data_IF_802065655376
#
_entry.id   IF_802065655376
#
_cell.length_a   1.000
_cell.length_b   1.000
_cell.length_c   1.000
_cell.angle_alpha   90.00
_cell.angle_beta   90.00
_cell.angle_gamma   90.00
#
_symmetry.space_group_name_H-M   'P 1'
#
loop_
_entity.id
_entity.type
_entity.pdbx_description
1 polymer ?
#
# COMPACT_ATOMS: atom_id res chain seq x y z
N UNK A 1 19.47 -7.26 -5.55
CA UNK A 1 19.84 -8.01 -6.36
C UNK A 1 19.93 -9.81 -5.91
N UNK A 2 20.78 -9.61 -5.56
CA UNK A 2 21.29 -10.78 -4.45
C UNK A 2 19.29 -11.44 -3.67
N UNK A 3 19.17 -10.28 -2.79
CA UNK A 3 17.60 -10.61 -2.27
C UNK A 3 16.99 -10.85 -2.85
N UNK A 4 16.80 -10.85 -4.46
CA UNK A 4 15.63 -11.22 -5.29
C UNK A 4 15.80 -12.30 -5.03
N UNK A 5 17.21 -12.77 -5.61
CA UNK A 5 17.89 -14.55 -5.87
C UNK A 5 17.36 -15.10 -4.54
N UNK A 6 17.67 -15.36 -3.70
CA UNK A 6 17.43 -15.29 -2.06
C UNK A 6 16.01 -15.46 -1.47
N UNK A 7 15.30 -14.82 -2.40
CA UNK A 7 13.43 -14.22 -1.79
C UNK A 7 12.87 -15.76 -3.12
N UNK A 8 13.47 -15.55 -3.96
CA UNK A 8 12.85 -16.69 -5.28
C UNK A 8 13.15 -18.42 -4.49
N UNK A 9 14.47 -18.59 -3.92
CA UNK A 9 15.06 -19.80 -3.73
C UNK A 9 13.96 -20.25 -2.54
N UNK A 10 13.68 -18.88 -1.75
CA UNK A 10 12.80 -19.61 -0.03
C UNK A 10 11.69 -20.14 -0.23
N UNK A 11 11.14 -19.45 -1.91
CA UNK A 11 9.99 -19.55 -2.63
C UNK A 11 9.64 -21.67 -2.72
N UNK A 12 10.56 -21.47 -3.47
CA UNK A 12 11.57 -22.89 -4.12
C UNK A 12 11.46 -23.69 -2.81
N UNK A 13 11.81 -23.08 -2.11
CA UNK A 13 12.00 -24.33 -0.72
C UNK A 13 10.85 -24.24 0.08
N UNK A 14 10.07 -23.59 -0.07
CA UNK A 14 8.60 -24.46 0.67
C UNK A 14 7.47 -25.08 -0.41
N UNK A 15 7.85 -24.77 -1.56
CA UNK A 15 6.95 -25.60 -2.62
C UNK A 15 8.07 -26.80 -2.42
N UNK A 16 9.38 -27.22 -2.43
CA UNK A 16 10.68 -28.29 -2.39
C UNK A 16 9.40 -29.27 -1.16
N UNK A 17 9.68 -28.27 -0.02
CA UNK A 17 9.08 -28.98 1.27
C UNK A 17 7.36 -29.51 1.51
N UNK A 18 7.07 -29.22 0.76
CA UNK A 18 5.39 -29.59 0.68
C UNK A 18 5.19 -30.57 -0.10
N UNK A 19 6.16 -31.21 -0.87
CA UNK A 19 6.05 -32.57 -1.46
C UNK A 19 6.86 -33.61 -0.56
N UNK A 20 7.49 -32.89 0.40
CA UNK A 20 8.15 -33.83 1.61
C UNK A 20 7.77 -34.30 2.87
N UNK A 21 6.31 -33.66 3.17
CA UNK A 21 5.33 -33.93 3.37
C UNK A 21 4.30 -32.57 4.31
N UNK A 22 5.20 -31.50 3.66
CA UNK A 22 4.64 -30.13 4.36
C UNK A 22 5.38 -30.23 5.97
N UNK A 23 6.23 -30.04 6.58
CA UNK A 23 6.72 -29.56 7.47
C UNK A 23 6.32 -28.03 8.03
N UNK A 24 5.99 -27.52 7.48
CA UNK A 24 5.56 -26.21 7.58
C UNK A 24 4.35 -25.38 7.52
N UNK A 25 3.30 -26.35 7.29
CA UNK A 25 1.56 -26.12 6.67
C UNK A 25 1.37 -25.23 5.89
N UNK A 26 2.73 -25.01 4.41
CA UNK A 26 2.20 -24.36 3.84
C UNK A 26 1.09 -24.69 2.66
N UNK A 27 0.55 -23.49 1.98
CA UNK A 27 -0.19 -24.09 1.28
C UNK A 27 0.40 -23.21 0.06
N UNK A 28 1.21 -24.14 -0.67
CA UNK A 28 1.68 -23.65 -2.07
C UNK A 28 0.94 -23.68 -3.39
N UNK A 29 -0.27 -23.75 -3.42
CA UNK A 29 -1.13 -22.85 -4.07
C UNK A 29 -1.21 -21.25 -3.85
N UNK A 30 -0.80 -20.55 -3.19
CA UNK A 30 -0.86 -19.28 -2.44
C UNK A 30 -0.46 -18.95 -1.48
N UNK A 31 1.26 -18.23 -2.59
CA UNK A 31 2.43 -17.64 -1.73
C UNK A 31 1.68 -16.32 -2.02
N UNK A 32 2.22 -15.62 -0.89
CA UNK A 32 2.27 -14.29 -0.46
C UNK A 32 3.69 -13.97 0.09
N UNK A 33 4.26 -12.57 -0.74
CA UNK A 33 5.31 -12.32 -0.14
C UNK A 33 5.25 -10.90 0.62
N UNK A 34 5.79 -11.00 1.81
CA UNK A 34 5.28 -9.91 2.83
C UNK A 34 6.82 -9.16 2.93
N UNK A 35 7.10 -7.98 2.80
CA UNK A 35 8.50 -7.38 2.90
C UNK A 35 7.67 -5.55 3.86
N UNK A 36 9.27 -5.51 4.76
CA UNK A 36 9.11 -4.42 5.69
C UNK A 36 11.18 -3.78 5.38
N UNK A 37 10.63 -2.53 5.19
CA UNK A 37 11.78 -2.19 4.44
C UNK A 37 12.43 -2.42 3.42
N UNK A 38 13.91 -2.72 3.69
CA UNK A 38 14.98 -3.94 2.31
C UNK A 38 14.03 -5.15 2.15
N UNK A 39 13.08 -5.56 2.97
CA UNK A 39 12.21 -6.67 2.46
C UNK A 39 11.23 -6.44 1.66
N UNK A 40 11.01 -4.70 1.49
CA UNK A 40 9.68 -4.56 0.82
C UNK A 40 10.20 -4.21 -0.42
N UNK A 41 11.67 -3.46 -0.82
CA UNK A 41 12.23 -3.68 -1.67
C UNK A 41 12.08 -4.88 -2.30
N UNK A 42 13.03 -5.55 -1.53
CA UNK A 42 12.82 -7.30 -1.96
C UNK A 42 11.94 -7.78 -3.05
N UNK A 43 10.68 -7.21 -2.17
CA UNK A 43 9.49 -7.98 -2.63
C UNK A 43 9.08 -7.22 -4.29
N UNK A 44 9.16 -6.11 -4.06
CA UNK A 44 8.80 -5.12 -5.14
C UNK A 44 9.49 -5.60 -6.40
N UNK A 45 10.91 -5.67 -6.23
CA UNK A 45 12.05 -6.05 -7.46
C UNK A 45 11.65 -6.92 -7.41
N UNK A 46 11.15 -8.42 -6.54
CA UNK A 46 10.90 -9.47 -7.05
C UNK A 46 10.18 -9.94 -8.35
N UNK A 47 8.99 -8.82 -7.93
CA UNK A 47 7.68 -9.02 -8.39
C UNK A 47 7.69 -8.57 -10.39
N UNK A 48 8.70 -7.81 -9.95
CA UNK A 48 9.10 -6.84 -11.39
C UNK A 48 10.49 -7.26 -12.33
N UNK A 49 11.12 -7.51 -11.35
CA UNK A 49 12.48 -8.02 -12.32
C UNK A 49 12.68 -9.93 -12.75
N UNK A 50 12.45 -9.83 -14.47
CA UNK A 50 12.62 -10.60 -15.41
C UNK A 50 13.60 -10.90 -16.49
N UNK A 51 14.36 -9.60 -16.35
CA UNK A 51 14.63 -9.44 -18.32
C UNK A 51 16.14 -8.67 -17.83
N UNK A 52 17.17 -8.95 -18.14
CA UNK A 52 18.60 -8.87 -18.46
C UNK A 52 18.77 -6.88 -18.47
N UNK A 53 18.11 -6.26 -19.54
CA UNK A 53 17.93 -4.92 -19.42
C UNK A 53 17.34 -3.86 -18.54
N UNK A 54 16.42 -5.05 -17.85
CA UNK A 54 16.39 -4.45 -16.88
C UNK A 54 17.59 -3.72 -15.72
N UNK A 55 18.34 -4.56 -15.49
CA UNK A 55 19.53 -4.78 -14.33
C UNK A 55 20.88 -3.61 -15.16
N UNK A 56 20.42 -3.77 -16.55
CA UNK A 56 21.42 -2.79 -17.52
C UNK A 56 21.28 -1.99 -17.19
N UNK A 57 20.22 -0.83 -16.68
CA UNK A 57 19.67 0.27 -17.29
C UNK A 57 21.03 1.71 -17.03
N UNK A 58 21.10 2.29 -17.63
CA UNK A 58 21.93 3.50 -17.10
C UNK A 58 22.43 3.98 -16.13
N UNK A 59 21.30 3.89 -15.11
CA UNK A 59 21.77 4.42 -13.46
C UNK A 59 22.11 3.06 -12.56
N UNK A 60 22.11 1.26 -13.59
CA UNK A 60 23.08 0.94 -12.45
C UNK A 60 23.94 0.21 -13.49
N UNK A 61 24.48 0.96 -14.15
CA UNK A 61 26.58 1.31 -14.43
C UNK A 61 27.04 2.03 -13.86
N UNK A 62 28.45 1.18 -14.09
CA UNK A 62 29.35 2.11 -13.46
C UNK A 62 29.81 3.41 -14.16
N UNK A 63 29.84 4.69 -13.22
CA UNK A 63 29.69 5.96 -13.89
C UNK A 63 30.52 6.17 -14.74
N UNK A 64 31.71 5.45 -14.65
CA UNK A 64 33.34 5.51 -15.29
C UNK A 64 33.37 5.10 -16.66
N UNK A 65 33.29 3.04 -15.94
CA UNK A 65 33.42 2.40 -17.00
C UNK A 65 32.25 1.80 -17.68
N UNK A 66 31.19 2.77 -17.77
CA UNK A 66 29.56 2.29 -18.50
C UNK A 66 29.60 0.39 -18.41
N UNK A 67 30.20 -0.15 -17.46
CA UNK A 67 30.08 -1.67 -16.76
C UNK A 67 28.95 -1.66 -15.92
N UNK A 68 28.03 -3.04 -16.09
CA UNK A 68 27.18 -3.37 -15.32
C UNK A 68 27.68 -3.61 -13.73
N UNK A 69 26.50 -3.00 -12.92
CA UNK A 69 27.18 -2.86 -11.55
C UNK A 69 26.96 -4.67 -11.01
N UNK A 70 25.46 -4.67 -11.67
CA UNK A 70 25.07 -6.39 -11.63
C UNK A 70 25.76 -7.05 -13.04
N UNK A 71 26.63 -8.00 -12.41
CA UNK A 71 27.70 -9.06 -12.98
C UNK A 71 27.08 -10.62 -12.65
N UNK A 72 25.34 -10.39 -14.01
CA UNK A 72 25.16 -11.91 -14.10
C UNK A 72 26.11 -13.03 -14.74
N UNK A 73 27.20 -13.03 -15.03
CA UNK A 73 27.87 -13.92 -15.26
C UNK A 73 28.49 -14.27 -13.46
N UNK A 74 28.81 -13.58 -12.88
CA UNK A 74 29.02 -13.79 -11.38
C UNK A 74 27.91 -14.70 -10.46
N UNK A 75 27.28 -13.45 -10.50
CA UNK A 75 26.13 -13.96 -9.70
C UNK A 75 24.76 -14.24 -9.96
N UNK A 76 24.90 -15.11 -11.63
CA UNK A 76 23.68 -15.78 -11.81
C UNK A 76 22.42 -14.76 -12.74
N UNK A 77 21.74 -15.43 -12.99
CA UNK A 77 20.21 -14.84 -13.62
C UNK A 77 19.30 -14.49 -12.34
N UNK A 78 18.17 -13.70 -12.67
CA UNK A 78 17.22 -13.01 -11.19
C UNK A 78 16.65 -14.36 -10.49
N UNK A 79 16.79 -16.09 -11.10
CA UNK A 79 16.55 -16.67 -10.21
C UNK A 79 17.39 -17.33 -9.24
N UNK A 80 18.61 -16.98 -9.26
CA UNK A 80 19.85 -17.11 -9.23
C UNK A 80 19.82 -18.71 -9.63
N UNK A 81 20.34 -18.60 -10.73
CA UNK A 81 20.79 -19.67 -11.85
C UNK A 81 22.12 -19.71 -12.11
N UNK A 82 22.50 -20.29 -12.64
CA UNK A 82 24.43 -19.96 -13.67
C UNK A 82 25.14 -19.40 -12.57
N UNK A 83 25.79 -18.44 -12.97
CA UNK A 83 27.04 -17.60 -12.34
C UNK A 83 28.18 -18.38 -12.12
N UNK A 84 28.90 -18.11 -11.34
CA UNK A 84 30.29 -18.61 -10.56
C UNK A 84 30.04 -19.63 -9.48
N UNK A 85 29.66 -20.83 -9.63
CA UNK A 85 30.09 -21.33 -8.68
C UNK A 85 30.05 -20.98 -6.59
N UNK A 86 31.28 -20.45 -6.74
CA UNK A 86 31.76 -19.96 -5.82
C UNK A 86 31.29 -18.93 -4.90
N UNK A 87 29.98 -18.38 -5.77
CA UNK A 87 29.90 -16.85 -5.45
C UNK A 87 27.63 -17.33 -5.78
N UNK A 88 27.62 -17.86 -6.05
CA UNK A 88 26.40 -18.64 -6.39
C UNK A 88 25.91 -20.44 -6.38
N UNK A 89 24.79 -20.42 -5.72
CA UNK A 89 24.85 -21.77 -5.49
C UNK A 89 23.13 -22.44 -5.69
N UNK A 90 22.98 -22.73 -7.40
CA UNK A 90 21.88 -22.91 -7.46
C UNK A 90 20.83 -23.81 -6.67
N UNK A 91 19.84 -23.11 -5.82
CA UNK A 91 18.90 -23.46 -4.64
C UNK A 91 17.61 -24.03 -5.25
N UNK A 92 17.36 -25.66 -5.05
CA UNK A 92 15.82 -25.93 -5.52
C UNK A 92 15.54 -25.74 -6.51
N UNK A 93 16.56 -25.75 -8.08
CA UNK A 93 16.20 -26.08 -9.44
C UNK A 93 15.23 -26.63 -9.62
N UNK A 94 13.96 -26.83 -10.40
CA UNK A 94 13.11 -27.15 -10.37
C UNK A 94 11.90 -27.12 -10.28
N UNK A 95 11.79 -26.19 -8.71
CA UNK A 95 10.63 -25.47 -8.01
C UNK A 95 10.01 -24.60 -8.49
N UNK A 96 8.97 -23.92 -8.70
CA UNK A 96 8.64 -22.73 -8.99
C UNK A 96 8.57 -21.29 -8.33
N UNK A 97 9.32 -20.71 -8.41
CA UNK A 97 9.49 -19.39 -7.83
C UNK A 97 8.40 -18.44 -7.59
N UNK A 98 7.12 -18.80 -8.25
CA UNK A 98 6.03 -18.10 -8.17
C UNK A 98 4.92 -17.60 -7.09
N UNK A 99 4.85 -16.08 -7.00
CA UNK A 99 3.66 -16.16 -6.48
C UNK A 99 2.63 -15.33 -6.52
N UNK A 100 1.90 -15.10 -5.63
CA UNK A 100 0.45 -14.92 -5.80
C UNK A 100 -0.12 -12.83 -5.79
N UNK A 101 0.98 -12.47 -4.12
CA UNK A 101 0.75 -11.03 -4.12
C UNK A 101 1.70 -10.35 -3.54
N UNK A 102 1.64 -9.53 -3.45
CA UNK A 102 3.17 -8.75 -2.57
C UNK A 102 2.34 -7.56 -1.62
N UNK A 103 3.03 -7.78 -0.51
CA UNK A 103 2.72 -7.14 0.82
C UNK A 103 4.23 -6.05 0.75
N UNK A 104 3.52 -4.83 0.42
CA UNK A 104 4.86 -4.06 0.91
C UNK A 104 4.73 -3.12 1.95
N UNK A 105 5.90 -2.98 3.16
CA UNK A 105 5.24 -2.11 4.16
C UNK A 105 6.88 -1.41 4.00
N UNK A 106 6.84 -0.14 3.43
CA UNK A 106 8.04 1.08 3.67
C UNK A 106 9.41 0.71 2.09
N UNK A 107 8.69 -0.13 0.93
CA UNK A 107 9.59 -0.41 0.46
C UNK A 107 9.66 0.77 -0.53
N UNK A 108 10.56 0.64 -2.08
CA UNK A 108 10.22 1.13 -2.88
C UNK A 108 10.68 0.14 -4.54
N UNK A 109 10.95 0.66 -5.63
CA UNK A 109 11.37 -0.06 -6.64
C UNK A 109 12.42 0.74 -7.16
N UNK A 110 13.73 -0.27 -7.60
CA UNK A 110 14.43 1.10 -8.39
C UNK A 110 14.81 1.37 -9.25
N UNK A 111 14.05 1.00 -10.37
CA UNK A 111 13.08 1.08 -11.64
C UNK A 111 12.01 1.16 -11.64
N UNK A 112 10.98 2.60 -12.09
CA UNK A 112 9.61 2.36 -12.27
C UNK A 112 8.92 2.06 -13.68
N UNK A 113 9.88 2.07 -14.18
CA UNK A 113 9.54 1.20 -15.77
C UNK A 113 9.82 -0.71 -15.48
N UNK A 114 10.52 -1.11 -14.71
CA UNK A 114 10.55 -2.68 -13.86
C UNK A 114 8.84 -3.31 -13.97
N UNK A 115 7.80 -2.69 -13.49
CA UNK A 115 6.47 -2.44 -13.15
C UNK A 115 5.48 -2.58 -14.57
N UNK A 116 5.63 -3.97 -15.18
CA UNK A 116 4.75 -4.39 -16.71
C UNK A 116 3.21 -4.90 -16.81
N UNK A 117 2.37 -5.00 -17.23
CA UNK A 117 0.98 -5.53 -17.26
C UNK A 117 1.47 -7.01 -16.86
N UNK A 118 0.24 -7.49 -16.32
CA UNK A 118 0.64 -8.88 -15.57
C UNK A 118 1.53 -9.00 -14.28
N UNK A 119 2.04 -8.37 -13.92
CA UNK A 119 2.58 -8.56 -12.29
C UNK A 119 1.53 -8.49 -11.62
N UNK A 120 2.31 -9.15 -10.56
CA UNK A 120 1.03 -9.99 -9.39
C UNK A 120 0.56 -8.70 -9.24
N UNK A 121 -0.33 -8.92 -8.35
CA UNK A 121 -1.14 -7.57 -7.35
C UNK A 121 -0.38 -7.24 -6.33
N UNK A 122 -0.41 -5.72 -6.18
CA UNK A 122 0.38 -5.54 -4.45
C UNK A 122 -0.43 -4.58 -3.69
N UNK A 123 -0.64 -4.16 -2.60
CA UNK A 123 -0.75 -4.22 -1.42
C UNK A 123 0.08 -3.14 -1.11
N UNK A 124 0.29 -2.00 -0.40
CA UNK A 124 1.27 -1.31 0.61
C UNK A 124 0.98 -0.17 1.29
N UNK A 125 1.90 -0.53 2.52
CA UNK A 125 1.37 0.73 3.56
C UNK A 125 2.75 1.57 3.21
N UNK A 126 2.71 2.73 3.37
CA UNK A 126 4.11 3.67 3.78
C UNK A 126 4.12 4.68 4.59
N UNK A 127 5.30 5.32 4.72
CA UNK A 127 5.05 6.50 5.67
C UNK A 127 5.60 7.72 4.24
N UNK A 128 4.35 9.15 4.60
CA UNK A 128 4.65 10.19 3.58
C UNK A 128 6.19 10.52 4.12
N UNK A 129 6.59 10.47 5.01
CA UNK A 129 8.01 11.14 5.34
C UNK A 129 9.18 10.16 5.34
N UNK A 130 9.38 9.35 4.92
CA UNK A 130 10.11 8.09 4.81
C UNK A 130 11.64 8.49 3.90
N UNK A 131 12.46 8.95 4.37
CA UNK A 131 13.87 9.33 3.85
C UNK A 131 14.58 8.37 3.37
N UNK A 132 14.38 7.08 3.77
CA UNK A 132 14.89 5.94 3.34
C UNK A 132 14.57 5.03 2.16
N UNK A 133 13.75 4.83 1.97
CA UNK A 133 12.80 4.73 1.31
C UNK A 133 11.53 5.75 0.61
N UNK A 134 11.49 6.42 -0.21
CA UNK A 134 10.93 7.74 -0.56
C UNK A 134 9.45 7.19 -0.73
N UNK A 135 8.63 8.10 -0.46
CA UNK A 135 7.03 7.65 -0.52
C UNK A 135 6.96 7.19 -2.21
N UNK A 136 7.13 8.48 -2.75
CA UNK A 136 7.19 9.14 -4.11
C UNK A 136 8.88 8.36 -4.96
N UNK A 137 9.01 9.82 -6.03
CA UNK A 137 10.06 9.58 -6.30
C UNK A 137 11.41 9.86 -5.48
N UNK A 138 12.29 9.70 -5.99
CA UNK A 138 13.33 10.32 -5.29
C UNK A 138 14.68 9.53 -5.21
N UNK A 139 15.68 9.70 -4.74
CA UNK A 139 17.41 9.18 -4.60
C UNK A 139 17.44 8.62 -3.65
N UNK A 140 17.85 7.29 -3.73
CA UNK A 140 18.32 6.21 -2.71
C UNK A 140 19.82 6.69 -1.87
N UNK A 141 19.98 7.20 -0.86
CA UNK A 141 20.79 7.70 -0.49
C UNK A 141 21.81 6.90 0.89
N UNK A 142 22.67 6.27 1.31
CA UNK A 142 23.22 6.21 2.35
C UNK A 142 24.42 6.75 3.19
N UNK A 143 24.58 7.06 4.11
CA UNK A 143 25.74 8.09 4.75
C UNK A 143 26.12 9.07 3.70
N UNK A 144 25.21 9.83 3.39
CA UNK A 144 25.43 11.10 2.97
C UNK A 144 25.60 10.83 1.48
N UNK A 145 26.05 9.92 0.95
CA UNK A 145 26.41 9.35 -0.73
C UNK A 145 25.16 8.42 -1.46
N UNK A 146 24.98 9.14 -2.45
CA UNK A 146 23.68 8.46 -3.45
C UNK A 146 24.57 7.37 -4.12
N UNK A 147 23.21 6.73 -4.02
CA UNK A 147 23.90 4.87 -4.38
C UNK A 147 22.48 4.95 -5.74
N UNK A 148 21.59 5.37 -5.52
CA UNK A 148 20.50 4.84 -7.07
C UNK A 148 19.67 6.29 -6.95
N UNK A 149 19.83 7.02 -8.18
CA UNK A 149 19.07 7.80 -8.91
C UNK A 149 17.37 7.61 -9.31
N UNK A 150 16.54 8.09 -8.79
CA UNK A 150 15.35 8.09 -9.77
C UNK A 150 14.41 6.49 -9.39
N UNK A 151 14.80 6.34 -7.80
CA UNK A 151 14.11 5.42 -6.88
C UNK A 151 12.28 5.88 -7.28
N UNK A 152 11.73 4.90 -7.23
CA UNK A 152 10.07 5.25 -6.89
C UNK A 152 9.19 4.31 -5.64
N UNK A 153 8.88 4.96 -4.70
CA UNK A 153 8.39 4.33 -3.35
C UNK A 153 6.82 3.90 -3.85
N UNK A 154 5.93 3.96 -2.89
CA UNK A 154 4.92 2.74 -3.44
C UNK A 154 3.95 3.63 -3.49
N UNK A 155 3.80 5.41 -3.69
CA UNK A 155 2.93 5.93 -4.48
C UNK A 155 3.03 6.14 -5.84
N UNK A 156 3.91 5.72 -6.43
CA UNK A 156 4.46 5.51 -8.11
C UNK A 156 3.77 4.37 -8.12
N UNK A 157 4.43 3.45 -7.42
CA UNK A 157 4.43 1.82 -7.78
C UNK A 157 2.87 1.62 -7.56
N UNK A 158 2.18 1.93 -6.93
CA UNK A 158 1.18 1.74 -6.53
C UNK A 158 0.01 2.19 -8.06
N UNK A 159 0.32 3.17 -7.97
CA UNK A 159 -0.15 4.03 -9.03
C UNK A 159 -0.39 3.63 -10.53
N UNK A 160 1.03 3.29 -10.96
CA UNK A 160 1.97 2.32 -11.78
C UNK A 160 0.74 1.14 -11.76
N UNK A 161 0.72 0.27 -10.94
CA UNK A 161 0.23 -1.48 -11.12
C UNK A 161 -1.25 -0.80 -11.12
N UNK A 162 -2.22 -0.25 -10.39
CA UNK A 162 -3.38 0.26 -11.23
C UNK A 162 -3.49 0.67 -12.22
N UNK A 163 -2.53 1.67 -13.09
CA UNK A 163 -2.53 1.95 -14.40
C UNK A 163 -2.46 0.76 -15.72
N UNK A 164 -1.75 -0.45 -15.16
CA UNK A 164 -1.34 -1.12 -15.54
C UNK A 164 -2.81 -2.38 -15.60
N UNK A 165 -3.68 -1.96 -14.56
CA UNK A 165 -4.80 -3.01 -14.75
C UNK A 165 -4.32 -4.36 -12.98
N UNK A 166 -2.57 -4.10 -12.91
CA UNK A 166 -2.28 -5.68 -11.88
C UNK A 166 -3.42 -5.75 -10.89
N UNK A 167 -3.70 -4.47 -10.28
CA UNK A 167 -4.58 -5.06 -8.72
C UNK A 167 -5.50 -5.24 -9.45
N UNK A 168 -6.65 -5.13 -10.40
CA UNK A 168 -8.12 -5.33 -10.50
C UNK A 168 -8.79 -6.50 -10.05
N UNK A 169 -7.54 -7.61 -9.61
CA UNK A 169 -7.93 -9.00 -9.46
C UNK A 169 -8.91 -8.17 -7.30
N UNK A 170 -8.08 -7.49 -7.17
CA UNK A 170 -7.89 -7.04 -5.43
C UNK A 170 -9.48 -5.77 -5.93
N UNK A 171 -10.91 -6.85 -5.50
CA UNK A 171 -12.17 -5.58 -5.85
C UNK A 171 -12.08 -4.44 -4.47
N UNK A 172 -12.81 -3.17 -5.22
CA UNK A 172 -12.91 -2.32 -4.48
C UNK A 172 -13.45 -2.56 -2.59
N UNK A 173 -12.45 -1.99 -1.90
CA UNK A 173 -13.03 -2.19 -0.39
C UNK A 173 -13.74 -1.06 0.18
N UNK A 174 -14.94 -1.21 1.19
CA UNK A 174 -15.46 0.16 1.81
C UNK A 174 -15.48 -0.49 3.59
N UNK A 175 -14.25 -0.56 3.89
CA UNK A 175 -14.47 -1.27 4.76
C UNK A 175 -13.42 0.72 5.89
N UNK A 176 -13.72 0.49 7.10
CA UNK A 176 -13.20 1.45 7.99
C UNK A 176 -11.39 1.88 7.21
N UNK A 177 -10.59 0.91 7.79
CA UNK A 177 -9.22 1.17 7.30
C UNK A 177 -9.05 1.77 5.51
N UNK A 178 -9.61 1.42 4.41
CA UNK A 178 -9.90 2.05 3.25
C UNK A 178 -10.49 3.13 3.03
N UNK A 179 -11.35 4.08 4.09
CA UNK A 179 -12.28 4.99 4.52
C UNK A 179 -10.85 6.33 5.23
N UNK A 180 -9.97 5.46 6.02
CA UNK A 180 -8.79 6.02 6.61
C UNK A 180 -7.72 6.39 5.37
N UNK A 181 -7.56 5.26 5.00
CA UNK A 181 -6.69 5.56 3.89
C UNK A 181 -6.79 6.70 2.81
N UNK A 182 -8.07 6.67 2.46
CA UNK A 182 -8.71 7.86 1.17
C UNK A 182 -8.64 9.08 2.28
N UNK A 183 -8.56 9.39 3.51
CA UNK A 183 -9.05 10.04 4.36
C UNK A 183 -7.25 11.06 4.66
N UNK A 184 -6.69 10.19 4.33
CA UNK A 184 -5.03 10.45 4.46
C UNK A 184 -4.80 11.18 3.06
N UNK A 185 -5.01 10.50 1.97
CA UNK A 185 -4.81 10.97 0.83
C UNK A 185 -5.24 12.28 0.94
N UNK A 186 -6.49 12.92 1.04
CA UNK A 186 -7.20 13.98 1.51
C UNK A 186 -6.38 14.75 2.18
N UNK A 187 -5.96 14.65 3.21
CA UNK A 187 -5.00 15.31 4.38
C UNK A 187 -4.15 15.63 3.81
N UNK A 188 -3.29 14.39 2.53
CA UNK A 188 -2.05 14.83 1.94
C UNK A 188 -1.81 16.28 0.77
N UNK A 189 -2.99 15.94 0.33
CA UNK A 189 -3.46 16.80 -1.22
C UNK A 189 -3.43 17.71 -0.38
N UNK A 190 -4.59 18.17 0.52
CA UNK A 190 -5.02 19.43 1.26
C UNK A 190 -3.50 20.21 1.52
N UNK A 191 -2.51 19.51 2.00
CA UNK A 191 -1.69 20.11 2.76
C UNK A 191 -0.64 20.29 1.63
N UNK A 192 -0.48 20.11 -0.02
CA UNK A 192 -0.05 20.63 -0.68
C UNK A 192 1.66 19.58 -0.92
N UNK A 193 1.15 18.12 -0.49
CA UNK A 193 2.44 17.42 -0.17
C UNK A 193 2.92 16.93 -1.63
N UNK A 194 4.41 16.83 -1.39
CA UNK A 194 5.59 16.54 -2.09
C UNK A 194 6.51 15.68 -2.01
N UNK A 195 6.74 14.62 -3.19
CA UNK A 195 7.77 13.74 -2.73
C UNK A 195 9.31 14.85 -3.04
N UNK A 196 10.13 13.29 -2.47
CA UNK A 196 11.78 13.85 -2.12
C UNK A 196 12.11 14.91 -3.26
N UNK A 197 11.50 14.44 -4.48
CA UNK A 197 12.00 15.21 -5.99
C UNK A 197 10.77 16.15 -6.14
N UNK A 198 10.38 16.70 -5.61
CA UNK A 198 8.87 17.72 -5.30
C UNK A 198 7.84 17.68 -6.32
N UNK A 199 7.58 16.52 -6.76
CA UNK A 199 6.10 16.19 -7.24
C UNK A 199 5.29 16.35 -6.72
N UNK A 200 4.19 16.69 -6.83
CA UNK A 200 2.90 16.54 -6.08
C UNK A 200 2.12 15.55 -5.80
N UNK A 201 1.95 15.42 -4.28
CA UNK A 201 0.92 14.65 -4.56
C UNK A 201 -0.63 14.86 -4.87
N UNK A 202 -1.18 14.17 -6.01
CA UNK A 202 -2.51 14.86 -6.93
C UNK A 202 -3.64 13.80 -6.75
N UNK A 203 -3.50 12.73 -6.31
CA UNK A 203 -4.06 11.64 -6.49
C UNK A 203 -4.20 10.96 -5.33
N UNK A 204 -5.74 9.95 -4.89
CA UNK A 204 -5.24 9.07 -3.99
C UNK A 204 -5.06 7.31 -4.98
N UNK A 205 -4.23 7.11 -4.67
CA UNK A 205 -4.10 5.76 -4.88
C UNK A 205 -4.59 4.17 -3.96
N UNK A 206 -5.05 3.41 -4.83
CA UNK A 206 -6.28 2.45 -4.62
C UNK A 206 -5.14 1.07 -3.53
N UNK A 207 -5.37 0.49 -2.86
CA UNK A 207 -4.41 -0.57 -2.17
C UNK A 207 -2.98 -0.46 -1.76
N UNK A 208 -3.20 1.57 -1.52
CA UNK A 208 -1.85 2.03 -0.46
C UNK A 208 -2.49 2.41 0.56
N UNK A 209 -1.62 2.51 1.78
CA UNK A 209 -2.53 2.81 2.97
C UNK A 209 -1.11 4.30 3.56
N UNK A 210 -1.48 5.38 2.95
CA UNK A 210 -0.50 6.79 3.55
C UNK A 210 -0.21 6.47 4.60
N UNK A 211 0.77 6.40 5.62
CA UNK A 211 0.77 6.62 6.84
C UNK A 211 1.37 8.09 7.25
N UNK A 212 0.56 9.20 7.88
CA UNK A 212 0.75 10.36 8.04
C UNK A 212 1.40 10.47 9.59
N UNK A 213 2.80 10.28 9.71
CA UNK A 213 3.33 10.68 11.67
C UNK A 213 3.97 11.81 11.38
N UNK A 214 3.97 12.58 12.97
CA UNK A 214 4.17 13.59 13.50
C UNK A 214 5.99 13.92 12.90
N UNK A 215 6.06 13.07 12.83
CA UNK A 215 7.82 13.36 12.64
C UNK A 215 8.02 13.21 11.84
N UNK A 216 9.22 14.25 10.86
CA UNK A 216 9.51 14.72 9.55
C UNK A 216 10.16 13.49 9.13
N UNK A 217 10.97 12.54 9.10
CA UNK A 217 11.67 11.39 8.79
C UNK A 217 10.93 10.21 9.40
N UNK A 218 10.06 9.75 9.90
CA UNK A 218 9.52 8.18 9.91
C UNK A 218 9.37 7.44 8.77
N UNK A 219 10.02 6.57 9.27
CA UNK A 219 10.00 5.12 7.84
C UNK A 219 9.26 3.65 8.75
N UNK A 220 9.51 3.53 9.61
CA UNK A 220 8.96 2.14 10.28
C UNK A 220 8.20 2.69 11.79
N UNK A 221 6.83 2.95 11.50
CA UNK A 221 6.46 3.23 12.87
C UNK A 221 6.06 1.75 13.84
N UNK A 222 5.74 0.81 12.80
CA UNK A 222 5.27 -0.38 12.98
C UNK A 222 6.54 -1.34 13.95
N UNK A 223 7.25 -0.86 13.88
CA UNK A 223 8.85 -1.48 14.48
C UNK A 223 9.02 -0.91 15.77
N UNK A 224 9.28 -2.34 16.90
CA UNK A 224 9.87 -2.03 18.01
C UNK A 224 11.36 -1.94 17.68
N UNK A 225 11.56 -1.70 19.18
CA UNK A 225 13.25 -1.93 18.98
C UNK A 225 13.37 -1.57 20.73
N UNK A 226 14.27 -1.90 21.71
CA UNK A 226 15.03 -1.53 22.40
C UNK A 226 15.93 -1.14 22.67
N UNK A 227 17.09 -0.24 23.67
CA UNK A 227 18.74 -0.14 23.49
C UNK A 227 19.55 -1.67 24.37
N UNK A 228 18.69 -2.15 25.15
CA UNK A 228 18.88 -3.38 25.74
C UNK A 228 19.09 -4.46 24.57
N UNK A 229 17.82 -4.66 24.16
CA UNK A 229 18.00 -5.67 23.20
C UNK A 229 19.19 -5.74 21.43
N UNK A 230 18.87 -4.67 21.20
CA UNK A 230 19.92 -3.97 20.36
C UNK A 230 21.22 -4.03 20.40
N UNK A 231 21.74 -3.81 21.63
CA UNK A 231 23.20 -4.02 22.05
C UNK A 231 23.27 -5.79 22.40
N UNK A 232 22.85 -6.65 22.97
CA UNK A 232 22.90 -7.82 23.06
C UNK A 232 23.14 -8.43 21.58
N UNK A 233 22.36 -7.91 20.88
CA UNK A 233 22.06 -8.64 19.58
C UNK A 233 23.47 -8.26 18.71
N UNK A 234 23.94 -6.97 18.94
CA UNK A 234 25.18 -6.65 18.29
C UNK A 234 26.10 -7.31 18.45
N UNK A 235 26.16 -7.75 20.35
CA UNK A 235 27.33 -8.33 21.19
C UNK A 235 27.51 -9.93 20.97
N UNK A 236 25.98 -10.66 20.53
CA UNK A 236 25.94 -12.23 19.94
C UNK A 236 26.37 -12.48 18.63
N UNK A 237 26.32 -10.89 17.91
CA UNK A 237 27.00 -10.94 16.30
C UNK A 237 28.77 -11.02 16.67
N UNK A 238 29.42 -10.53 17.82
CA UNK A 238 30.73 -10.21 17.78
C UNK A 238 31.06 -9.14 18.13
N UNK A 239 29.71 -8.05 17.46
CA UNK A 239 30.40 -6.92 17.28
C UNK A 239 30.19 -5.61 18.79
N UNK A 240 31.24 -5.05 19.02
CA UNK A 240 31.06 -4.11 20.34
C UNK A 240 29.75 -3.75 20.73
N UNK A 241 29.44 -3.36 21.80
CA UNK A 241 28.49 -3.04 22.51
C UNK A 241 28.38 -1.75 22.19
N UNK A 242 29.43 -0.52 22.04
CA UNK A 242 28.90 0.48 21.55
C UNK A 242 28.82 0.77 19.79
N UNK A 243 28.91 -1.04 19.16
CA UNK A 243 28.21 -0.60 17.75
C UNK A 243 26.67 -0.71 18.16
N UNK A 244 26.19 -1.29 18.71
CA UNK A 244 25.00 -1.89 19.05
C UNK A 244 24.07 -0.40 19.75
N UNK A 245 24.43 0.25 20.82
CA UNK A 245 24.70 1.41 21.34
C UNK A 245 23.95 2.72 20.08
N UNK A 246 25.15 2.62 19.06
CA UNK A 246 25.23 3.69 18.06
C UNK A 246 23.92 2.84 16.69
N UNK A 247 24.01 1.43 16.51
CA UNK A 247 22.62 1.29 15.77
C UNK A 247 21.15 1.27 16.71
N UNK A 248 20.81 1.63 17.78
CA UNK A 248 19.43 2.10 18.45
C UNK A 248 19.78 3.07 18.23
N UNK A 249 20.87 4.22 18.40
CA UNK A 249 20.79 5.54 18.09
C UNK A 249 20.12 6.14 16.50
N UNK A 250 20.56 5.21 15.95
CA UNK A 250 20.26 5.35 14.38
C UNK A 250 19.02 5.14 14.32
N UNK A 251 18.45 3.82 14.84
CA UNK A 251 17.08 3.60 14.22
C UNK A 251 15.88 4.76 14.89
N UNK A 252 16.67 5.44 16.00
CA UNK A 252 15.58 6.38 16.19
C UNK A 252 15.65 8.00 15.41
N UNK A 253 16.06 8.09 14.69
CA UNK A 253 16.12 8.85 13.35
C UNK A 253 15.19 8.47 12.42
N UNK A 254 14.55 7.55 12.68
CA UNK A 254 13.32 6.97 11.68
C UNK A 254 12.18 6.99 12.73
N UNK A 255 12.33 6.39 13.62
CA UNK A 255 11.26 6.05 15.01
C UNK A 255 11.39 6.17 16.05
N UNK A 256 11.63 7.61 16.33
CA UNK A 256 12.12 8.48 17.66
C UNK A 256 11.44 8.71 18.93
N UNK A 257 10.16 8.05 18.40
CA UNK A 257 9.35 7.66 20.14
C UNK A 257 8.85 5.99 19.69
N UNK A 258 9.38 5.73 19.56
CA UNK A 258 9.27 3.64 19.71
C UNK A 258 8.96 3.48 20.46
N UNK A 259 7.85 2.59 21.16
CA UNK A 259 7.33 1.97 21.80
C UNK A 259 6.05 0.81 21.44
N UNK A 260 6.01 -0.38 22.41
CA UNK A 260 5.34 -1.32 22.23
C UNK A 260 3.78 -0.91 21.71
N UNK A 261 3.13 0.20 22.69
CA UNK A 261 1.99 0.80 22.14
C UNK A 261 1.62 1.42 21.01
N UNK A 262 2.99 1.88 20.57
CA UNK A 262 2.75 2.84 18.87
C UNK A 262 3.03 1.61 18.15
N UNK A 263 4.23 0.93 18.17
CA UNK A 263 4.34 -0.26 17.09
C UNK A 263 2.93 -0.89 17.18
N UNK A 264 2.59 -1.13 18.13
CA UNK A 264 0.84 -2.67 18.05
C UNK A 264 0.17 -1.91 17.39
N UNK A 265 -0.47 -0.46 17.50
CA UNK A 265 -1.14 0.49 16.88
C UNK A 265 -1.24 0.45 15.23
N UNK A 266 0.38 0.51 15.18
CA UNK A 266 0.62 0.67 13.41
C UNK A 266 0.74 -0.73 12.95
N UNK A 267 0.75 -1.65 13.77
CA UNK A 267 0.94 -2.90 13.27
C UNK A 267 -0.86 -3.59 12.81
N UNK A 268 -1.80 -3.50 13.73
CA UNK A 268 -3.17 -3.28 13.97
C UNK A 268 -3.29 -2.45 12.61
N UNK A 269 -3.41 -1.60 12.51
CA UNK A 269 -3.65 -0.65 11.35
C UNK A 269 -3.42 -1.54 9.84
N UNK A 270 -2.13 -1.52 9.21
CA UNK A 270 -1.70 -2.04 8.48
C UNK A 270 -2.12 -3.82 8.26
N UNK A 271 -2.18 -4.66 9.19
CA UNK A 271 -2.98 -6.11 9.18
C UNK A 271 -4.10 -5.59 8.37
N UNK A 272 -4.92 -4.86 9.21
CA UNK A 272 -6.07 -4.45 8.98
C UNK A 272 -6.61 -3.78 8.01
N UNK A 273 -5.64 -3.45 6.87
CA UNK A 273 -5.80 -2.80 5.76
C UNK A 273 -5.39 -4.04 4.87
N UNK A 274 -4.50 -4.56 5.19
CA UNK A 274 -4.17 -5.70 4.25
C UNK A 274 -4.84 -7.22 4.20
N UNK A 275 -5.40 -7.32 5.23
CA UNK A 275 -5.98 -8.64 5.55
C UNK A 275 -7.17 -9.26 4.44
N UNK A 276 -7.87 -7.78 4.84
CA UNK A 276 -9.02 -8.04 3.47
C UNK A 276 -8.98 -7.94 2.27
N UNK A 277 -7.72 -7.22 1.80
CA UNK A 277 -7.47 -7.55 0.12
C UNK A 277 -6.13 -8.87 0.07
N UNK A 278 -6.19 -9.49 1.21
CA UNK A 278 -5.52 -10.57 0.76
C UNK A 278 -6.61 -11.84 0.58
N UNK A 279 -7.78 -11.83 1.73
CA UNK A 279 -9.02 -12.42 1.55
C UNK A 279 -9.51 -12.37 0.42
N UNK A 280 -9.79 -11.29 0.03
CA UNK A 280 -10.65 -10.58 -1.48
C UNK A 280 -10.07 -11.37 -2.33
N UNK A 281 -8.71 -10.85 -2.81
CA UNK A 281 -7.55 -10.91 -4.23
C UNK A 281 -7.45 -11.97 -4.64
N UNK A 282 -7.28 -12.80 -3.54
CA UNK A 282 -6.78 -14.65 -3.53
C UNK A 282 -8.37 -15.26 -3.16
N UNK A 283 -9.30 -14.59 -2.99
CA UNK A 283 -10.82 -15.49 -2.98
C UNK A 283 -10.86 -16.47 -2.25
N UNK A 284 -10.12 -16.31 -0.63
CA UNK A 284 -9.78 -17.04 -0.02
C UNK A 284 -11.08 -17.68 0.82
N UNK A 285 -11.42 -18.65 1.59
CA UNK A 285 -12.62 -19.15 2.65
C UNK A 285 -12.69 -17.71 3.47
N UNK A 286 -13.86 -17.44 3.61
CA UNK A 286 -14.70 -15.97 4.55
C UNK A 286 -14.11 -15.06 3.32
N UNK A 287 -13.92 -14.99 2.31
CA UNK A 287 -14.42 -13.92 1.39
C UNK A 287 -15.88 -13.32 0.93
N UNK A 288 -16.25 -12.59 1.88
CA UNK A 288 -17.47 -11.96 1.55
C UNK A 288 -17.57 -11.07 0.78
N UNK A 289 -17.09 -10.88 -0.23
CA UNK A 289 -17.13 -10.49 -1.98
C UNK A 289 -18.46 -10.89 -2.49
N UNK A 290 -19.29 -11.07 -1.93
CA UNK A 290 -20.88 -11.45 -1.82
C UNK A 290 -22.13 -10.46 -1.34
N UNK A 291 -22.94 -10.10 -1.68
CA UNK A 291 -24.12 -8.81 -1.94
C UNK A 291 -24.14 -8.49 -0.06
N UNK A 292 -23.20 -9.01 1.16
CA UNK A 292 -23.56 -8.44 2.22
C UNK A 292 -22.48 -7.07 2.27
N UNK A 293 -21.72 -7.02 1.20
CA UNK A 293 -20.97 -5.73 1.31
C UNK A 293 -21.70 -4.54 0.14
N UNK A 294 -21.96 -4.92 -0.72
CA UNK A 294 -23.21 -4.10 -1.43
C UNK A 294 -24.24 -3.67 -0.46
N UNK A 295 -23.97 -3.79 0.40
CA UNK A 295 -25.70 -3.23 1.49
C UNK A 295 -24.59 -2.58 2.76
N UNK A 296 -23.37 -2.16 2.56
CA UNK A 296 -22.92 -0.75 3.27
C UNK A 296 -23.08 -0.07 1.98
N UNK A 297 -24.02 -0.01 1.81
CA UNK A 297 -24.41 1.42 0.97
C UNK A 297 -24.43 2.68 1.57
N UNK A 298 -23.68 4.06 0.79
CA UNK A 298 -23.45 5.44 1.28
C UNK A 298 -24.10 5.25 2.67
N UNK A 299 -23.30 5.87 3.76
CA UNK A 299 -23.90 6.68 4.86
C UNK A 299 -23.89 7.78 4.90
N UNK A 300 -25.57 8.65 4.51
CA UNK A 300 -26.35 9.47 4.70
C UNK A 300 -26.82 9.57 6.16
N UNK A 301 -26.43 10.49 6.61
CA UNK A 301 -27.17 11.50 7.75
C UNK A 301 -27.86 12.85 7.04
N UNK A 302 -28.86 12.98 7.56
CA UNK A 302 -30.14 14.18 6.66
C UNK A 302 -30.30 14.83 8.16
N UNK A 303 -30.28 15.98 8.03
CA UNK A 303 -30.44 17.15 8.93
C UNK A 303 -30.65 18.45 8.54
N UNK A 304 -31.24 19.53 9.46
CA UNK A 304 -32.15 19.16 10.35
C UNK A 304 -33.50 18.16 9.67
N UNK A 305 -34.15 16.91 10.39
CA UNK A 305 -35.36 16.43 10.13
C UNK A 305 -35.97 16.09 11.42
N UNK A 306 -37.20 17.01 11.34
CA UNK A 306 -37.77 18.01 10.62
C UNK A 306 -36.96 19.24 9.72
N UNK A 307 -37.57 19.62 9.01
CA UNK A 307 -36.51 20.70 7.86
C UNK A 307 -37.78 21.88 8.39
N UNK A 308 -37.33 23.00 8.40
CA UNK A 308 -38.38 24.48 7.60
C UNK A 308 -37.59 24.90 6.52
N UNK A 309 -36.34 25.33 6.50
CA UNK A 309 -35.92 26.30 5.18
C UNK A 309 -34.62 25.49 4.62
N UNK A 310 -34.26 25.10 5.49
CA UNK A 310 -32.69 24.09 4.50
C UNK A 310 -32.71 22.60 5.19
N UNK A 311 -32.02 21.49 4.44
CA UNK A 311 -32.10 20.49 4.63
C UNK A 311 -30.43 20.13 4.17
N UNK A 312 -29.78 19.70 5.05
CA UNK A 312 -28.24 19.39 4.69
C UNK A 312 -28.31 17.47 4.59
N UNK A 313 -27.29 17.05 3.45
CA UNK A 313 -27.00 15.74 3.36
C UNK A 313 -25.96 15.48 3.44
N UNK A 314 -25.17 14.58 5.06
CA UNK A 314 -23.90 14.12 5.05
C UNK A 314 -23.28 12.66 4.59
N UNK A 315 -22.52 12.44 3.96
CA UNK A 315 -22.02 11.48 3.36
C UNK A 315 -20.84 10.68 3.92
N UNK A 316 -20.97 9.64 4.12
CA UNK A 316 -19.16 9.21 4.15
C UNK A 316 -18.43 9.30 2.43
N UNK A 317 -19.06 9.15 1.61
CA UNK A 317 -18.75 9.26 0.14
C UNK A 317 -18.98 10.64 -0.13
N UNK A 318 -18.22 10.98 -1.60
CA UNK A 318 -18.86 11.48 -2.19
C UNK A 318 -20.27 11.79 -3.30
N UNK A 319 -21.04 12.47 -3.08
CA UNK A 319 -21.95 12.48 -3.41
C UNK A 319 -22.30 13.11 -4.61
N UNK A 320 -22.52 12.28 -5.50
CA UNK A 320 -22.36 12.14 -6.73
C UNK A 320 -24.17 13.10 -6.87
N UNK A 321 -25.15 12.84 -7.29
CA UNK A 321 -26.66 12.73 -7.12
C UNK A 321 -27.74 12.90 -6.30
N UNK A 322 -28.19 14.06 -5.76
CA UNK A 322 -29.46 13.62 -5.06
C UNK A 322 -30.41 13.96 -5.67
N UNK A 323 -31.49 13.24 -5.69
CA UNK A 323 -32.58 13.09 -6.28
C UNK A 323 -33.98 13.46 -5.33
N UNK A 324 -34.69 14.03 -5.31
CA UNK A 324 -35.67 14.45 -3.76
C UNK A 324 -37.05 14.30 -4.87
N UNK A 325 -38.17 13.36 -4.56
CA UNK A 325 -39.26 12.71 -4.68
C UNK A 325 -40.28 13.87 -3.06
N UNK A 326 -41.23 13.63 -4.21
CA UNK A 326 -42.73 13.98 -3.04
C UNK A 326 -43.19 12.41 -2.14
N UNK A 327 -43.92 12.35 -1.19
CA UNK A 327 -44.26 11.34 -0.93
C UNK A 327 -45.73 10.42 -1.87
N UNK A 328 -45.86 11.61 -3.06
CA UNK A 328 -46.49 10.46 -4.24
C UNK A 328 -45.45 9.73 -5.36
N UNK A 329 -43.87 10.21 -5.29
CA UNK A 329 -42.93 9.99 -6.51
C UNK A 329 -43.24 10.69 -7.21
N UNK A 330 -43.76 11.87 -7.18
CA UNK A 330 -43.00 13.03 -7.90
C UNK A 330 -41.89 13.74 -7.45
N UNK A 331 -41.45 13.48 -8.81
CA UNK A 331 -39.67 14.33 -8.98
C UNK A 331 -39.90 15.91 -8.54
N UNK A 332 -38.81 15.98 -7.58
CA UNK A 332 -39.24 17.99 -7.12
C UNK A 332 -37.71 18.48 -7.85
N UNK A 333 -36.38 17.83 -7.34
CA UNK A 333 -35.44 18.21 -7.14
C UNK A 333 -34.43 17.45 -7.88
N UNK A 334 -33.52 16.95 -8.77
CA UNK A 334 -32.07 16.63 -8.78
C UNK A 334 -30.61 17.81 -8.93
N UNK A 335 -30.15 17.56 -8.56
CA UNK A 335 -28.94 17.99 -7.97
C UNK A 335 -27.37 17.19 -8.16
N UNK A 336 -27.02 17.72 -8.83
CA UNK A 336 -25.28 16.95 -8.68
C UNK A 336 -24.03 17.52 -7.69
N UNK A 337 -24.02 17.33 -6.67
CA UNK A 337 -23.14 18.46 -5.82
C UNK A 337 -21.62 17.91 -6.17
N UNK A 338 -21.23 16.96 -6.17
CA UNK A 338 -19.81 16.62 -6.03
C UNK A 338 -19.30 16.73 -4.89
N UNK A 339 -19.85 16.44 -3.77
CA UNK A 339 -19.23 16.68 -2.61
C UNK A 339 -19.43 15.86 -1.39
N UNK A 340 -18.97 15.58 -0.41
CA UNK A 340 -19.35 15.16 0.67
C UNK A 340 -20.45 15.73 1.54
N UNK A 341 -20.47 16.68 1.31
CA UNK A 341 -22.05 17.64 1.96
C UNK A 341 -22.59 18.28 1.28
N UNK A 342 -23.93 18.12 1.17
CA UNK A 342 -24.78 19.21 0.65
C UNK A 342 -25.90 20.07 1.43
N UNK A 343 -25.63 21.29 1.65
CA UNK A 343 -27.10 21.57 1.55
C UNK A 343 -28.45 22.24 0.80
N UNK A 344 -29.50 22.01 1.16
CA UNK A 344 -30.58 22.24 0.06
C UNK A 344 -31.21 23.41 0.78
N UNK A 345 -31.94 24.39 -0.06
CA UNK A 345 -32.94 25.17 0.42
C UNK A 345 -33.96 24.62 -0.18
N UNK A 346 -34.71 24.13 0.93
CA UNK A 346 -36.45 24.00 0.94
C UNK A 346 -37.47 24.52 1.47
N UNK A 347 -37.08 26.28 1.82
CA UNK A 347 -38.18 27.34 2.07
C UNK A 347 -39.40 26.87 1.21
N UNK A 348 -39.26 26.72 -0.03
CA UNK A 348 -40.35 27.08 -1.22
C UNK A 348 -41.22 25.38 -1.18
N UNK A 349 -40.43 24.39 -0.41
CA UNK A 349 -40.93 23.13 -0.51
C UNK A 349 -42.17 23.00 0.18
N UNK A 350 -43.62 22.44 -0.14
CA UNK A 350 -44.84 22.01 0.96
C UNK A 350 -44.57 21.20 1.57
N UNK A 351 -45.14 21.97 2.93
CA UNK A 351 -45.77 20.71 4.14
C UNK A 351 -45.56 19.26 4.28
N UNK A 352 -45.03 18.45 4.43
CA UNK A 352 -44.89 16.66 4.05
C UNK A 352 -43.77 15.84 3.81
N UNK A 353 -43.58 14.88 4.22
CA UNK A 353 -42.57 13.81 3.04
C UNK A 353 -41.96 13.29 2.52
N UNK A 354 -40.74 13.83 2.36
CA UNK A 354 -40.08 13.78 0.93
C UNK A 354 -38.85 12.27 1.29
N UNK A 355 -38.78 12.07 0.13
CA UNK A 355 -37.22 11.09 0.12
C UNK A 355 -36.72 11.09 -1.35
N UNK A 356 -35.43 11.42 -0.55
CA UNK A 356 -34.33 11.93 -1.40
C UNK A 356 -33.30 10.81 -1.38
N UNK A 357 -33.08 10.54 -2.89
CA UNK A 357 -31.85 9.32 -3.47
C UNK A 357 -30.71 9.93 -3.79
N UNK A 358 -29.56 9.69 -3.06
CA UNK A 358 -28.32 10.17 -2.97
C UNK A 358 -27.65 9.06 -3.13
N UNK A 359 -27.28 9.29 -4.73
CA UNK A 359 -26.44 8.29 -4.80
C UNK A 359 -24.54 8.96 -4.91
N UNK A 360 -23.46 7.62 -4.99
CA UNK A 360 -21.93 8.14 -4.94
C UNK A 360 -21.73 7.59 -6.35
N UNK A 361 -22.50 7.15 -7.60
CA UNK A 361 -22.15 6.89 -9.15
C UNK A 361 -22.19 5.33 -8.87
N UNK A 362 -21.84 4.58 -7.81
CA UNK A 362 -21.72 3.35 -7.82
C UNK A 362 -22.94 2.55 -6.81
N UNK A 363 -23.76 3.39 -5.81
CA UNK A 363 -24.30 2.83 -5.10
C UNK A 363 -25.35 4.00 -4.97
N UNK A 364 -26.69 3.93 -4.37
CA UNK A 364 -27.67 4.89 -4.28
C UNK A 364 -28.00 4.44 -2.70
N UNK A 365 -28.74 5.45 -2.05
CA UNK A 365 -29.37 5.25 -0.41
C UNK A 365 -30.54 6.29 -0.99
N UNK A 366 -31.87 5.29 -0.36
CA UNK A 366 -32.92 6.49 -0.05
C UNK A 366 -33.11 6.94 1.39
N UNK A 367 -33.50 8.09 1.72
CA UNK A 367 -33.66 8.88 3.14
C UNK A 367 -34.68 9.76 2.81
N UNK A 368 -35.39 9.31 3.98
CA UNK A 368 -36.48 10.11 4.35
C UNK A 368 -36.39 11.42 4.96
N UNK A 369 -37.32 12.37 5.05
CA UNK A 369 -37.48 13.52 5.57
C UNK A 369 -38.61 14.58 5.48
N UNK A 370 -38.34 15.08 6.52
CA UNK A 370 -40.12 16.03 6.53
C UNK A 370 -39.86 17.44 6.35
N UNK A 371 -40.50 18.02 6.34
CA UNK A 371 -41.05 20.05 6.10
C UNK A 371 -41.99 19.81 6.92
N UNK A 372 -41.56 21.03 7.77
CA UNK A 372 -42.76 21.79 8.81
C UNK A 372 -42.84 22.89 8.48
#
# INVERSE_FOLDING_TARGET
>A
YRGIQDAKAAIRFFRKTYEMGNPYGVDTSRIILCGQGTGGWIATCLNSVDKLSEIQLPKFLDAVTAIPLIDTTLFGDWFGYGGNPMLNIENHKGYSSDHDMILNMGGAIGDLSWLEAGDKPMVAAHCNTDRVAVFGTGNLSTLGVQIVSDISGSYDVMHKADSLGNNDMIPMLFDDYTIAAQNNFASLISAGAVDADSNAITNSVSNLFPLITGNPAEGAPWDYFDSLTTVAIAMMQGLPAAQGAAAYSGSLNTNPDVSIAKATAYQDTVLSFFCPRIVNGLMLPGNTVGITNANKGISVNVYPNPATDFVSFNSSTNINTITIFDNSGKLIKNINPNRFTYTIDVSDFAKGIYHAEISNGITTKTEKFIIE
#
